data_IF_912434351717
#
_entry.id   IF_912434351717
#
_cell.length_a   1.000
_cell.length_b   1.000
_cell.length_c   1.000
_cell.angle_alpha   90.00
_cell.angle_beta   90.00
_cell.angle_gamma   90.00
#
_symmetry.space_group_name_H-M   'P 1'
#
loop_
_entity.id
_entity.type
_entity.pdbx_description
1 polymer ?
#
# COMPACT_ATOMS: atom_id res chain seq x y z
N UNK A 1 22.05 14.51 -12.64
CA UNK A 1 20.54 14.20 -11.87
C UNK A 1 19.84 14.65 -10.50
N UNK A 2 19.27 15.77 -10.63
CA UNK A 2 19.27 16.36 -9.32
C UNK A 2 17.15 16.61 -9.48
N UNK A 3 16.90 15.96 -10.56
CA UNK A 3 15.32 16.61 -10.17
C UNK A 3 14.21 15.65 -9.65
N UNK A 4 14.75 14.50 -9.99
CA UNK A 4 13.56 13.47 -9.36
C UNK A 4 13.40 13.08 -7.87
N UNK A 5 14.37 13.14 -7.14
CA UNK A 5 14.15 13.47 -5.91
C UNK A 5 13.69 14.19 -5.10
N UNK A 6 13.36 15.73 -6.05
CA UNK A 6 12.71 17.20 -5.63
C UNK A 6 11.39 16.79 -5.62
N UNK A 7 10.81 15.98 -7.51
CA UNK A 7 9.35 15.94 -7.09
C UNK A 7 8.88 15.23 -5.97
N UNK A 8 9.74 13.76 -5.46
CA UNK A 8 9.38 13.44 -4.46
C UNK A 8 8.93 13.91 -3.45
N UNK A 9 10.36 14.67 -3.09
CA UNK A 9 10.09 15.34 -1.58
C UNK A 9 8.86 16.57 -1.52
N UNK A 10 8.40 17.04 -2.44
CA UNK A 10 7.85 18.31 -2.73
C UNK A 10 6.52 17.68 -2.78
N UNK A 11 6.06 16.52 -2.98
CA UNK A 11 4.95 15.85 -3.15
C UNK A 11 4.72 15.40 -1.53
N UNK A 12 5.61 15.16 -1.07
CA UNK A 12 5.76 14.39 0.20
C UNK A 12 5.38 15.61 1.52
N UNK A 13 5.87 16.69 0.86
CA UNK A 13 5.30 18.05 1.30
C UNK A 13 4.33 18.74 1.28
N UNK A 14 3.44 18.07 0.55
CA UNK A 14 1.71 18.49 0.32
C UNK A 14 1.69 19.21 -1.24
N UNK A 15 2.79 19.17 -1.57
CA UNK A 15 3.22 20.41 -3.48
C UNK A 15 1.97 19.78 -4.17
N UNK A 16 1.29 20.27 -4.78
CA UNK A 16 0.71 20.31 -6.18
C UNK A 16 1.70 20.77 -7.27
N UNK A 17 1.94 19.68 -8.05
CA UNK A 17 3.28 19.88 -8.88
C UNK A 17 2.43 20.59 -10.13
N UNK A 18 3.61 21.28 -11.19
CA UNK A 18 2.86 21.15 -12.65
C UNK A 18 2.39 20.27 -13.24
N UNK A 19 1.70 20.73 -14.06
CA UNK A 19 0.99 19.36 -15.20
C UNK A 19 2.36 19.40 -16.20
N UNK A 20 3.13 17.90 -16.54
CA UNK A 20 3.95 17.63 -17.15
C UNK A 20 5.35 17.38 -16.87
N UNK A 21 5.12 17.80 -15.42
CA UNK A 21 6.35 17.94 -14.67
C UNK A 21 6.63 15.83 -15.08
N UNK A 22 8.29 15.95 -15.28
CA UNK A 22 9.17 14.69 -16.04
C UNK A 22 9.09 13.65 -14.47
N UNK A 23 8.85 12.62 -14.55
CA UNK A 23 8.83 11.38 -13.90
C UNK A 23 8.07 11.37 -12.60
N UNK A 24 6.85 12.78 -13.16
CA UNK A 24 6.27 12.29 -11.84
C UNK A 24 5.18 11.04 -12.36
N UNK A 25 4.43 10.81 -12.74
CA UNK A 25 3.38 9.77 -13.65
C UNK A 25 3.34 8.29 -12.73
N UNK A 26 4.36 7.99 -12.50
CA UNK A 26 4.67 6.88 -10.88
C UNK A 26 3.99 7.46 -9.22
N UNK A 27 4.11 7.99 -9.39
CA UNK A 27 4.12 8.88 -7.86
C UNK A 27 2.67 9.73 -7.85
N UNK A 28 2.25 10.41 -8.78
CA UNK A 28 1.49 11.63 -8.47
C UNK A 28 0.30 11.10 -9.67
N UNK A 29 -0.80 11.70 -9.74
CA UNK A 29 -1.81 11.86 -10.68
C UNK A 29 -2.57 12.91 -10.86
N UNK A 30 -3.12 13.64 -11.82
CA UNK A 30 -3.80 14.40 -11.81
C UNK A 30 -4.64 15.02 -11.24
N UNK A 31 -5.03 16.33 -10.33
CA UNK A 31 -5.93 16.42 -9.30
C UNK A 31 -6.45 16.96 -9.74
N UNK A 32 -7.87 16.99 -9.96
CA UNK A 32 -9.12 18.53 -10.43
C UNK A 32 -9.47 18.54 -8.97
N UNK A 33 -9.71 20.43 -9.43
CA UNK A 33 -10.61 21.14 -8.55
C UNK A 33 -11.80 20.71 -8.19
N UNK A 34 -12.41 20.58 -7.62
CA UNK A 34 -14.15 19.94 -7.87
C UNK A 34 -14.45 21.24 -6.90
N UNK A 35 -15.15 22.04 -7.46
CA UNK A 35 -16.17 23.52 -6.91
C UNK A 35 -17.92 22.85 -6.42
N UNK A 36 -18.18 23.08 -5.37
CA UNK A 36 -19.56 22.39 -4.59
C UNK A 36 -20.10 24.15 -4.44
N UNK A 37 -21.31 24.22 -4.31
CA UNK A 37 -22.49 25.03 -3.41
C UNK A 37 -23.33 23.86 -2.49
N UNK A 38 -23.22 25.09 -1.49
CA UNK A 38 -24.37 24.41 -0.46
C UNK A 38 -25.56 26.12 0.26
N UNK A 39 -26.69 25.70 0.03
CA UNK A 39 -27.52 27.41 0.85
C UNK A 39 -27.16 27.82 2.10
N UNK A 40 -26.51 26.65 2.53
CA UNK A 40 -25.82 27.94 4.22
C UNK A 40 -24.78 27.99 4.10
N UNK A 41 -23.54 27.84 2.97
CA UNK A 41 -22.92 29.14 2.64
C UNK A 41 -22.92 30.09 2.12
N UNK A 42 -23.88 30.76 1.38
CA UNK A 42 -24.60 31.42 0.46
C UNK A 42 -23.98 31.62 -0.97
N UNK A 43 -23.25 32.71 -1.08
CA UNK A 43 -22.02 32.60 -2.34
C UNK A 43 -20.46 32.15 -2.04
N UNK A 44 -20.34 31.33 -1.01
CA UNK A 44 -19.02 31.08 -0.58
C UNK A 44 -18.94 29.47 -1.28
N UNK A 45 -18.02 29.34 -2.37
CA UNK A 45 -18.04 27.61 -2.95
C UNK A 45 -16.96 27.13 -1.88
N UNK A 46 -16.87 25.41 -1.74
CA UNK A 46 -16.13 24.82 -1.24
C UNK A 46 -15.41 24.00 -2.40
N UNK A 47 -14.21 24.31 -2.71
CA UNK A 47 -13.22 23.48 -3.06
C UNK A 47 -12.40 22.64 -2.65
N UNK A 48 -12.55 21.21 -3.43
CA UNK A 48 -11.92 20.28 -3.16
C UNK A 48 -10.65 19.48 -4.26
N UNK A 49 -9.49 19.55 -3.73
CA UNK A 49 -8.77 18.72 -4.79
C UNK A 49 -8.63 16.99 -4.56
N UNK A 50 -9.15 16.57 -5.76
CA UNK A 50 -9.09 15.26 -5.78
C UNK A 50 -8.36 14.70 -7.17
N UNK A 51 -7.95 13.49 -6.73
CA UNK A 51 -7.57 12.47 -7.95
C UNK A 51 -8.88 12.69 -8.77
N UNK A 52 -8.24 12.85 -10.25
CA UNK A 52 -9.25 12.72 -11.46
C UNK A 52 -9.77 11.33 -11.52
N UNK A 53 -9.36 10.91 -10.81
CA UNK A 53 -10.12 9.17 -11.61
C UNK A 53 -11.12 9.14 -10.40
N UNK A 54 -10.95 9.27 -8.67
CA UNK A 54 -12.07 9.24 -7.59
C UNK A 54 -13.00 10.67 -7.56
N UNK A 55 -13.02 11.65 -8.76
CA UNK A 55 -13.72 12.69 -8.86
C UNK A 55 -15.30 12.39 -8.58
N UNK A 56 -16.14 11.44 -9.31
CA UNK A 56 -17.46 10.77 -9.06
C UNK A 56 -17.73 10.47 -7.93
N UNK A 57 -17.04 9.65 -7.38
CA UNK A 57 -16.83 9.31 -5.94
C UNK A 57 -16.85 10.44 -5.10
N UNK A 58 -16.08 11.66 -5.18
CA UNK A 58 -16.37 12.47 -4.47
C UNK A 58 -17.63 13.22 -4.52
N UNK A 59 -17.96 13.19 -5.57
CA UNK A 59 -19.32 14.33 -5.89
C UNK A 59 -20.48 13.51 -5.31
N UNK A 60 -20.75 11.92 -5.33
CA UNK A 60 -21.47 11.39 -4.34
C UNK A 60 -21.09 11.92 -3.12
N UNK A 61 -20.00 11.97 -2.25
CA UNK A 61 -19.59 11.76 -0.86
C UNK A 61 -19.94 13.38 -0.53
N UNK A 62 -20.04 14.31 -1.27
CA UNK A 62 -20.09 15.60 -1.12
C UNK A 62 -22.09 16.01 -1.73
N UNK A 63 -22.28 15.18 -2.41
CA UNK A 63 -24.15 15.13 -2.95
C UNK A 63 -24.30 14.38 -1.43
N UNK A 64 -24.39 13.64 -0.18
CA UNK A 64 -24.30 13.12 0.80
C UNK A 64 -24.48 14.52 1.50
N UNK A 65 -23.55 15.54 2.07
CA UNK A 65 -23.72 15.93 2.50
C UNK A 65 -24.65 17.72 2.04
N UNK A 66 -25.07 17.56 1.14
CA UNK A 66 -26.20 18.43 0.18
C UNK A 66 -25.46 19.41 -0.52
N UNK A 67 -23.94 18.90 -0.64
CA UNK A 67 -22.86 20.30 -1.52
C UNK A 67 -23.74 20.02 -3.27
N UNK A 68 -23.70 21.09 -3.58
CA UNK A 68 -24.25 20.27 -5.42
C UNK A 68 -22.96 20.89 -6.02
N UNK A 69 -22.21 20.40 -7.53
CA UNK A 69 -21.88 20.62 -8.29
C UNK A 69 -21.92 22.01 -8.15
N UNK A 70 -20.81 23.31 -8.74
CA UNK A 70 -21.03 24.30 -8.68
C UNK A 70 -19.92 24.62 -10.45
N UNK A 71 -19.37 24.23 -10.65
CA UNK A 71 -18.55 24.46 -11.97
C UNK A 71 -17.86 23.24 -12.42
N UNK A 72 -17.39 22.69 -13.91
CA UNK A 72 -16.69 21.69 -14.27
C UNK A 72 -15.89 21.50 -13.68
N UNK A 73 -15.32 20.56 -13.04
CA UNK A 73 -14.08 20.30 -12.66
C UNK A 73 -12.79 20.63 -13.24
N UNK A 74 -11.81 21.08 -13.30
CA UNK A 74 -10.47 21.76 -13.96
C UNK A 74 -9.41 20.77 -13.08
N UNK A 75 -8.06 20.44 -14.35
CA UNK A 75 -7.14 19.75 -14.04
C UNK A 75 -6.24 21.17 -13.04
N UNK A 76 -5.77 20.84 -11.86
CA UNK A 76 -4.82 22.02 -11.68
C UNK A 76 -3.36 21.94 -11.27
N UNK A 77 -3.00 20.11 -11.57
CA UNK A 77 -1.98 19.85 -11.13
C UNK A 77 -1.53 18.44 -10.71
N UNK A 78 -0.84 17.87 -10.82
CA UNK A 78 -0.32 16.56 -9.89
C UNK A 78 0.22 16.71 -8.61
N UNK A 79 -0.86 15.84 -8.16
CA UNK A 79 -1.04 15.20 -7.00
C UNK A 79 -0.49 14.07 -6.20
N UNK A 80 -0.97 13.29 -5.00
CA UNK A 80 -0.37 12.08 -4.52
C UNK A 80 -1.46 11.56 -4.47
N UNK A 81 -1.24 10.54 -4.87
CA UNK A 81 -2.64 9.36 -5.29
C UNK A 81 -3.50 8.70 -3.66
N UNK A 82 -4.29 9.51 -3.66
CA UNK A 82 -5.20 9.14 -2.11
C UNK A 82 -6.32 8.45 -2.76
N UNK A 83 -6.43 7.18 -1.90
CA UNK A 83 -7.99 6.54 -2.17
C UNK A 83 -9.28 7.32 -1.33
N UNK A 84 -10.14 6.70 -1.67
CA UNK A 84 -11.22 7.06 -0.56
C UNK A 84 -10.70 6.61 0.26
N UNK A 85 -11.13 7.04 1.64
CA UNK A 85 -10.75 6.69 3.16
C UNK A 85 -12.30 6.26 3.51
N UNK A 86 -12.27 5.83 4.60
CA UNK A 86 -13.74 5.63 5.23
C UNK A 86 -13.67 7.55 5.75
N UNK A 87 -14.98 8.29 6.45
CA UNK A 87 -16.17 7.35 5.59
C UNK A 87 -16.96 8.08 3.82
N UNK A 88 -16.15 8.55 3.13
CA UNK A 88 -16.43 8.65 2.15
C UNK A 88 -15.73 7.35 0.64
N UNK A 89 -15.16 6.46 0.74
CA UNK A 89 -15.51 4.80 0.76
C UNK A 89 -16.86 4.31 0.95
N UNK A 90 -17.27 5.01 2.06
CA UNK A 90 -18.75 4.32 2.25
C UNK A 90 -19.61 4.94 2.09
N UNK A 91 -19.65 6.26 1.91
CA UNK A 91 -20.91 6.79 0.92
C UNK A 91 -20.94 6.24 -0.96
N UNK A 92 -19.52 6.59 -1.26
CA UNK A 92 -19.60 5.35 -2.77
C UNK A 92 -19.82 4.56 -2.61
N UNK A 93 -19.33 3.17 -1.88
CA UNK A 93 -19.78 2.04 -2.29
C UNK A 93 -20.94 0.90 -1.71
N UNK A 94 -21.47 1.78 -0.41
CA UNK A 94 -22.87 1.38 1.02
C UNK A 94 -23.25 2.80 0.73
N UNK A 95 -23.77 3.62 0.34
CA UNK A 95 -24.56 4.41 0.88
C UNK A 95 -26.18 4.46 1.05
N UNK A 96 -26.66 3.03 1.74
CA UNK A 96 -27.54 3.14 2.40
C UNK A 96 -26.58 3.03 3.76
N UNK A 97 -25.82 2.63 3.86
CA UNK A 97 -25.05 2.77 5.72
C UNK A 97 -24.22 4.46 5.38
N UNK A 98 -24.47 5.85 4.97
CA UNK A 98 -23.43 6.36 4.96
C UNK A 98 -24.10 7.30 6.19
N UNK A 99 -25.23 7.21 7.00
CA UNK A 99 -25.63 8.42 7.91
C UNK A 99 -25.05 7.61 9.11
N UNK A 100 -24.64 6.07 9.14
CA UNK A 100 -24.03 5.47 10.22
C UNK A 100 -22.81 5.94 9.99
N UNK A 101 -22.00 5.90 8.86
CA UNK A 101 -20.48 6.26 8.70
C UNK A 101 -20.50 7.56 8.92
N UNK A 102 -21.16 8.96 8.96
CA UNK A 102 -21.24 9.60 9.44
C UNK A 102 -21.36 10.04 10.77
N UNK A 103 -22.45 9.61 11.60
CA UNK A 103 -22.41 9.82 12.76
C UNK A 103 -21.96 9.33 13.69
N UNK A 104 -20.22 9.09 13.35
CA UNK A 104 -19.31 8.66 14.20
C UNK A 104 -17.87 9.91 14.02
N UNK A 105 -17.96 10.63 12.82
CA UNK A 105 -17.37 11.13 12.45
C UNK A 105 -16.78 12.44 13.33
N UNK A 106 -17.57 12.89 14.13
CA UNK A 106 -17.29 13.99 15.53
C UNK A 106 -15.91 13.16 16.47
N UNK A 107 -16.32 12.04 17.12
CA UNK A 107 -16.05 11.08 17.81
C UNK A 107 -14.72 10.99 17.42
N UNK A 108 -14.40 10.73 15.93
CA UNK A 108 -13.24 10.31 15.44
C UNK A 108 -12.12 11.57 15.16
N UNK A 109 -12.58 12.76 14.92
CA UNK A 109 -12.20 13.87 15.40
C UNK A 109 -11.78 14.41 16.43
N UNK A 110 -12.48 13.90 17.56
CA UNK A 110 -11.72 13.83 18.78
C UNK A 110 -10.72 13.35 18.99
N UNK A 111 -10.98 11.55 18.95
CA UNK A 111 -10.08 10.75 19.03
C UNK A 111 -8.67 10.93 18.59
N UNK A 112 -8.72 11.88 17.20
CA UNK A 112 -7.67 12.20 16.38
C UNK A 112 -6.65 13.12 17.12
N UNK A 113 -7.72 14.13 17.55
CA UNK A 113 -6.48 15.01 18.15
C UNK A 113 -5.94 14.29 19.50
N UNK A 114 -6.52 13.10 20.32
CA UNK A 114 -5.84 12.31 21.04
C UNK A 114 -4.97 11.00 20.91
N UNK A 115 -4.47 11.62 20.03
CA UNK A 115 -3.75 10.12 19.46
C UNK A 115 -1.98 10.38 19.59
N UNK A 116 -1.61 11.59 19.39
CA UNK A 116 -0.51 11.88 20.10
C UNK A 116 -0.27 11.77 21.61
N UNK A 117 -0.97 12.59 22.50
CA UNK A 117 -0.92 12.81 23.88
C UNK A 117 -1.55 12.10 24.09
N UNK A 118 -2.66 11.26 23.91
CA UNK A 118 -3.41 9.99 24.89
C UNK A 118 -3.73 8.91 24.08
N UNK A 119 -2.63 8.18 23.46
CA UNK A 119 -2.50 7.30 22.33
C UNK A 119 -3.79 6.19 22.77
N UNK A 120 -3.02 5.59 24.09
CA UNK A 120 -3.89 4.06 24.57
C UNK A 120 -5.73 4.44 24.71
N UNK A 121 -5.92 5.84 25.21
CA UNK A 121 -7.10 6.25 25.24
C UNK A 121 -7.63 6.52 24.04
N UNK A 122 -6.91 7.02 22.76
CA UNK A 122 -7.71 6.83 21.96
C UNK A 122 -8.00 5.55 21.18
N UNK A 123 -6.82 4.19 21.37
CA UNK A 123 -7.13 3.48 20.74
C UNK A 123 -8.36 2.59 21.30
N UNK A 124 -8.38 2.85 22.73
CA UNK A 124 -9.52 2.94 22.81
C UNK A 124 -11.31 2.77 22.78
N UNK A 125 -10.93 4.08 22.36
CA UNK A 125 -12.44 4.85 21.83
C UNK A 125 -12.64 4.02 20.28
N UNK A 126 -11.42 3.87 19.23
CA UNK A 126 -11.18 3.82 17.99
C UNK A 126 -12.18 2.09 18.10
N UNK A 127 -11.58 1.24 19.22
CA UNK A 127 -11.88 -0.09 19.35
C UNK A 127 -13.49 -0.27 19.72
N UNK A 128 -13.84 0.85 20.86
CA UNK A 128 -15.59 1.16 20.93
C UNK A 128 -16.36 1.56 20.15
N UNK A 129 -15.66 2.19 18.99
CA UNK A 129 -16.63 2.57 17.60
C UNK A 129 -16.52 1.46 16.60
N UNK A 130 -15.79 -0.04 16.58
CA UNK A 130 -15.16 -0.67 15.85
C UNK A 130 -16.22 -1.73 16.35
N UNK A 131 -16.26 -1.68 17.77
CA UNK A 131 -17.37 -3.12 18.61
C UNK A 131 -19.00 -2.32 18.08
N UNK A 132 -19.25 -1.06 18.00
CA UNK A 132 -20.62 -0.85 17.37
C UNK A 132 -20.86 -1.22 16.45
N UNK A 133 -19.92 -1.29 14.91
CA UNK A 133 -19.71 -1.53 13.27
C UNK A 133 -19.86 -2.86 13.56
N UNK A 134 -19.36 -4.01 14.37
CA UNK A 134 -18.95 -5.17 14.37
C UNK A 134 -20.16 -5.81 14.43
N UNK A 135 -21.06 -5.54 15.44
CA UNK A 135 -22.63 -5.67 15.57
C UNK A 135 -23.83 -5.38 14.33
N UNK A 136 -23.49 -4.86 13.55
CA UNK A 136 -25.00 -4.04 12.81
C UNK A 136 -23.78 -3.94 11.10
N UNK A 137 -22.61 -3.00 10.86
CA UNK A 137 -22.03 -2.82 9.60
C UNK A 137 -20.53 -3.37 9.61
N UNK A 138 -20.59 -4.79 9.83
CA UNK A 138 -19.11 -5.39 10.07
C UNK A 138 -18.16 -5.14 8.41
N UNK A 139 -18.73 -5.17 7.48
CA UNK A 139 -18.09 -3.88 5.78
C UNK A 139 -17.39 -3.24 6.09
N UNK A 140 -18.11 -2.14 7.17
CA UNK A 140 -17.01 -1.10 7.23
C UNK A 140 -15.50 -0.99 7.91
N UNK A 141 -15.54 -1.95 8.79
CA UNK A 141 -14.42 -2.37 9.91
C UNK A 141 -13.12 -2.12 9.06
N UNK A 142 -12.88 -2.82 7.90
CA UNK A 142 -11.50 -2.89 7.40
C UNK A 142 -11.15 -1.29 6.72
N UNK A 143 -12.22 -0.37 6.20
CA UNK A 143 -11.94 0.82 5.76
C UNK A 143 -11.90 1.85 6.95
N UNK A 144 -12.57 1.21 8.36
CA UNK A 144 -12.32 1.92 9.36
C UNK A 144 -10.93 2.16 10.09
N UNK A 145 -10.43 0.96 10.29
CA UNK A 145 -8.76 0.32 11.02
C UNK A 145 -8.65 0.95 9.84
N UNK A 146 -8.13 0.77 8.70
CA UNK A 146 -7.18 1.54 8.10
C UNK A 146 -7.06 3.29 7.83
N UNK A 147 -8.14 3.55 8.16
CA UNK A 147 -8.59 5.38 8.46
C UNK A 147 -7.39 5.14 9.87
N UNK A 148 -8.28 4.58 10.98
CA UNK A 148 -7.43 5.12 12.29
C UNK A 148 -6.15 4.92 12.72
N UNK A 149 -5.55 3.22 11.39
CA UNK A 149 -4.12 3.02 11.30
C UNK A 149 -3.36 4.85 10.43
N UNK A 150 -4.17 5.29 9.73
CA UNK A 150 -3.28 6.32 9.06
C UNK A 150 -3.14 7.26 9.91
N UNK A 151 -4.01 7.82 11.27
CA UNK A 151 -4.06 8.63 12.14
C UNK A 151 -2.84 8.61 13.18
N UNK A 152 -2.84 7.11 13.79
CA UNK A 152 -1.45 6.88 14.71
C UNK A 152 -0.51 7.07 13.82
N UNK A 153 -0.27 6.82 12.93
CA UNK A 153 0.66 6.82 11.87
C UNK A 153 0.83 8.07 12.00
N UNK A 154 -0.07 9.30 11.64
CA UNK A 154 0.87 10.54 11.75
C UNK A 154 0.84 10.91 12.94
N UNK A 155 0.20 10.90 14.24
CA UNK A 155 0.75 10.82 15.30
C UNK A 155 2.07 10.45 15.82
N UNK A 156 2.71 9.55 14.87
CA UNK A 156 3.88 8.78 15.25
C UNK A 156 4.08 7.64 16.14
N UNK A 157 2.90 7.11 16.26
CA UNK A 157 1.92 5.63 16.95
C UNK A 157 2.61 4.72 15.80
N UNK A 158 3.67 4.07 15.74
CA UNK A 158 3.44 3.08 14.46
C UNK A 158 2.96 2.14 15.21
N UNK A 159 3.56 1.68 16.73
CA UNK A 159 2.65 0.50 17.12
C UNK A 159 1.61 0.14 17.32
N UNK A 160 0.72 1.44 17.65
CA UNK A 160 -0.65 1.67 17.30
C UNK A 160 -1.13 1.37 15.70
N UNK A 161 -0.72 1.86 15.18
CA UNK A 161 -0.76 1.68 13.78
C UNK A 161 -0.38 0.17 13.16
N UNK A 162 0.40 -0.37 13.66
CA UNK A 162 0.26 -1.93 12.93
C UNK A 162 -0.21 -2.42 13.76
N UNK A 163 -0.90 -2.39 14.79
CA UNK A 163 -1.94 -3.37 15.65
C UNK A 163 -3.88 -2.86 14.58
N UNK A 164 -3.69 -1.72 14.51
CA UNK A 164 -5.08 -1.24 13.97
C UNK A 164 -5.12 -2.01 12.31
N UNK A 165 -3.90 -2.01 11.36
CA UNK A 165 -3.45 -2.46 9.95
C UNK A 165 -3.80 -3.63 10.38
N UNK A 166 -3.41 -4.76 11.30
CA UNK A 166 -3.74 -5.92 11.77
C UNK A 166 -4.91 -6.28 12.20
N UNK A 167 -6.14 -5.66 12.77
CA UNK A 167 -7.29 -5.49 12.81
C UNK A 167 -7.94 -5.67 11.82
N UNK A 168 -8.14 -4.74 11.01
CA UNK A 168 -8.34 -4.59 9.34
C UNK A 168 -8.84 -5.82 8.26
N UNK A 169 -7.34 -6.24 8.80
CA UNK A 169 -7.24 -8.03 7.97
C UNK A 169 -7.89 -8.80 8.66
N UNK A 170 -7.81 -8.96 9.72
CA UNK A 170 -8.66 -9.85 10.92
C UNK A 170 -10.20 -9.73 10.57
N UNK A 171 -10.21 -8.56 10.90
CA UNK A 171 -12.07 -8.41 10.54
C UNK A 171 -12.48 -9.26 8.67
N UNK A 172 -12.00 -8.51 7.97
CA UNK A 172 -11.78 -9.18 6.87
C UNK A 172 -11.85 -10.78 6.69
N UNK A 173 -10.87 -11.40 7.15
CA UNK A 173 -11.05 -13.02 7.58
C UNK A 173 -12.05 -13.12 9.07
N UNK A 174 -12.28 -12.64 9.72
CA UNK A 174 -13.27 -12.74 10.32
C UNK A 174 -15.05 -12.83 9.88
N UNK A 175 -15.28 -12.58 9.46
CA UNK A 175 -16.55 -11.46 8.70
C UNK A 175 -16.37 -12.00 7.04
N UNK A 176 -15.46 -12.78 6.89
CA UNK A 176 -15.94 -13.53 5.10
C UNK A 176 -16.03 -12.67 4.22
N UNK A 177 -15.25 -11.18 4.33
CA UNK A 177 -15.89 -9.95 4.05
C UNK A 177 -15.22 -10.00 2.21
N UNK A 178 -15.67 -9.76 1.14
CA UNK A 178 -15.05 -9.33 0.00
C UNK A 178 -13.51 -8.94 0.39
N UNK A 179 -12.87 -9.15 -0.80
CA UNK A 179 -11.44 -8.29 -0.75
C UNK A 179 -11.21 -7.96 -2.06
N UNK A 180 -10.87 -6.88 -2.46
CA UNK A 180 -10.39 -6.21 -3.31
C UNK A 180 -8.98 -5.76 -3.17
N UNK A 181 -8.14 -7.16 -4.27
CA UNK A 181 -6.84 -7.53 -4.13
C UNK A 181 -5.91 -5.79 -4.49
N UNK A 182 -6.72 -5.34 -5.40
CA UNK A 182 -5.71 -4.50 -5.95
C UNK A 182 -5.97 -3.45 -5.15
N UNK A 183 -6.87 -2.81 -4.45
CA UNK A 183 -7.25 -1.43 -3.09
C UNK A 183 -6.54 -2.41 -1.97
N UNK A 184 -6.14 -3.58 -1.62
CA UNK A 184 -5.64 -4.03 -0.65
C UNK A 184 -3.57 -4.44 -1.16
N UNK A 185 -3.42 -4.02 -2.23
CA UNK A 185 -2.44 -3.98 -2.76
C UNK A 185 -1.31 -2.52 -2.38
N UNK A 186 -2.29 -1.75 -2.80
CA UNK A 186 -1.84 0.14 -2.19
C UNK A 186 -2.02 0.30 -0.84
N UNK A 187 -2.96 -0.69 0.08
CA UNK A 187 -3.01 -0.33 1.15
C UNK A 187 -1.46 -1.14 1.79
N UNK A 188 -1.20 -2.28 1.56
CA UNK A 188 -0.06 -2.80 1.53
C UNK A 188 1.09 -1.98 1.50
N UNK A 189 1.44 -1.42 -0.05
CA UNK A 189 2.60 -0.30 -0.15
C UNK A 189 2.36 0.60 0.81
N UNK A 190 1.54 1.20 0.76
CA UNK A 190 1.45 2.81 1.59
C UNK A 190 2.09 2.38 3.22
N UNK A 191 1.27 1.43 4.16
CA UNK A 191 1.86 0.70 5.53
C UNK A 191 3.24 0.08 5.12
N UNK A 192 3.13 -0.30 4.16
CA UNK A 192 5.01 -0.80 4.28
C UNK A 192 6.21 0.08 4.05
N UNK A 193 5.81 1.12 3.45
CA UNK A 193 6.21 2.31 3.17
C UNK A 193 6.91 2.87 4.45
N UNK A 194 5.50 3.07 5.36
CA UNK A 194 6.00 3.64 6.52
C UNK A 194 6.48 2.73 7.65
N UNK A 195 6.82 1.76 7.15
CA UNK A 195 7.56 0.50 8.33
C UNK A 195 6.45 0.04 8.97
N UNK A 196 4.95 0.13 8.92
CA UNK A 196 4.03 0.16 10.02
C UNK A 196 3.52 -1.52 9.92
N UNK A 197 4.07 -2.21 8.39
CA UNK A 197 3.42 -3.33 7.94
C UNK A 197 4.62 -4.49 8.36
N UNK A 198 4.84 -4.98 8.99
CA UNK A 198 6.25 -5.87 9.62
C UNK A 198 6.41 -7.00 8.50
N UNK A 199 7.66 -7.16 8.12
CA UNK A 199 8.09 -8.52 7.35
C UNK A 199 7.52 -9.62 7.44
N UNK A 200 6.77 -10.35 8.82
CA UNK A 200 5.91 -11.16 8.92
C UNK A 200 4.49 -11.10 8.55
N UNK A 201 3.99 -9.76 8.08
CA UNK A 201 2.81 -9.27 8.12
C UNK A 201 2.49 -9.56 6.67
N UNK A 202 3.88 -8.65 5.75
CA UNK A 202 3.74 -8.99 4.12
C UNK A 202 4.05 -10.20 3.82
N UNK A 203 4.67 -11.63 4.64
CA UNK A 203 4.77 -12.59 4.35
C UNK A 203 3.36 -13.44 4.40
N UNK A 204 2.94 -13.00 5.71
CA UNK A 204 1.13 -13.25 5.73
C UNK A 204 0.44 -13.18 4.57
N UNK A 205 0.31 -12.02 3.81
CA UNK A 205 0.21 -11.26 2.44
C UNK A 205 0.02 -12.45 1.13
N UNK A 206 1.30 -12.95 1.04
CA UNK A 206 1.09 -14.03 -0.40
C UNK A 206 1.07 -15.62 -0.19
N UNK A 207 0.74 -15.58 1.87
CA UNK A 207 -0.36 -16.86 1.85
C UNK A 207 -1.69 -16.82 1.85
N UNK A 208 -2.41 -15.75 2.09
CA UNK A 208 -3.80 -14.97 1.47
C UNK A 208 -3.77 -14.78 0.16
N UNK A 209 -2.75 -14.64 -0.63
CA UNK A 209 -2.92 -14.62 -2.28
C UNK A 209 -2.47 -16.14 -2.62
N UNK A 210 -2.06 -17.37 -1.65
CA UNK A 210 -1.90 -18.29 -2.37
C UNK A 210 -2.91 -19.23 -2.17
N UNK A 211 -4.33 -18.50 -0.92
CA UNK A 211 -5.52 -19.32 -0.91
C UNK A 211 -6.44 -18.69 -1.89
N UNK A 212 -6.44 -17.67 -2.10
CA UNK A 212 -7.15 -16.90 -3.44
C UNK A 212 -7.24 -16.88 -5.06
N UNK A 213 -5.70 -16.78 -5.11
CA UNK A 213 -5.65 -17.18 -6.69
C UNK A 213 -4.27 -18.06 -7.13
N UNK A 214 -4.91 -18.55 -8.38
CA UNK A 214 -3.69 -19.23 -8.98
C UNK A 214 -2.40 -19.36 -8.86
N UNK A 215 -1.62 -20.12 -8.23
CA UNK A 215 0.09 -20.25 -7.90
C UNK A 215 0.96 -19.33 -8.75
N UNK A 216 0.85 -19.23 -10.11
CA UNK A 216 1.17 -18.57 -11.23
C UNK A 216 1.32 -16.61 -10.69
N UNK A 217 -0.36 -15.93 -10.73
CA UNK A 217 -0.92 -15.27 -10.44
C UNK A 217 -0.39 -14.52 -9.34
N UNK A 218 -0.55 -15.41 -8.06
CA UNK A 218 -0.18 -14.72 -6.82
C UNK A 218 1.73 -14.75 -6.52
N UNK A 219 2.48 -15.82 -7.45
CA UNK A 219 3.57 -15.22 -7.76
C UNK A 219 4.10 -13.67 -7.99
N UNK A 220 3.18 -13.54 -9.04
CA UNK A 220 3.46 -12.07 -9.88
C UNK A 220 3.21 -11.01 -9.37
N UNK A 221 1.90 -11.30 -8.35
CA UNK A 221 1.23 -10.05 -7.80
C UNK A 221 2.04 -9.96 -6.46
N UNK A 222 2.78 -11.05 -5.62
CA UNK A 222 3.78 -10.62 -4.57
C UNK A 222 4.91 -10.05 -5.47
N UNK A 223 5.52 -10.87 -6.19
CA UNK A 223 6.56 -10.05 -6.45
C UNK A 223 6.88 -8.63 -6.91
N UNK A 224 5.73 -8.32 -7.55
CA UNK A 224 5.37 -6.65 -7.81
C UNK A 224 5.22 -6.42 -6.79
N UNK A 225 4.36 -6.44 -5.45
CA UNK A 225 4.06 -5.83 -4.42
C UNK A 225 5.82 -5.87 -4.13
N UNK A 226 6.32 -6.41 -3.54
CA UNK A 226 7.89 -6.74 -2.90
C UNK A 226 8.79 -5.55 -3.81
N UNK A 227 8.77 -5.31 -5.31
CA UNK A 227 9.43 -4.30 -6.10
C UNK A 227 9.08 -3.09 -5.94
N UNK A 228 7.50 -2.94 -5.84
CA UNK A 228 7.42 -1.19 -5.34
C UNK A 228 7.23 -1.02 -4.20
N UNK A 229 7.32 -2.29 -2.95
CA UNK A 229 8.13 -1.65 -1.49
C UNK A 229 9.30 -1.46 -1.89
N UNK A 230 10.54 -1.87 -2.25
CA UNK A 230 11.40 -1.90 -2.41
C UNK A 230 11.92 -0.36 -2.90
N UNK A 231 11.34 -0.50 -4.04
CA UNK A 231 11.40 0.98 -4.69
C UNK A 231 11.17 2.40 -3.93
N UNK A 232 10.01 1.59 -2.90
CA UNK A 232 9.86 2.58 -1.61
C UNK A 232 10.63 2.81 -0.44
N UNK A 233 11.64 1.88 -0.57
CA UNK A 233 13.17 2.27 0.57
C UNK A 233 12.51 1.28 1.35
N UNK A 234 11.61 -0.38 1.14
CA UNK A 234 11.21 -0.96 2.02
C UNK A 234 12.31 -2.35 2.02
N UNK A 235 13.39 -2.33 2.88
CA UNK A 235 14.30 -3.70 2.74
C UNK A 235 14.05 -5.24 2.72
N UNK A 236 13.98 -5.26 1.74
CA UNK A 236 13.78 -7.14 1.72
C UNK A 236 14.39 -8.12 2.73
N UNK A 237 12.85 -8.53 3.15
CA UNK A 237 13.09 -9.22 4.64
C UNK A 237 13.64 -10.92 3.92
N UNK A 238 14.22 -11.86 4.42
CA UNK A 238 14.35 -13.16 4.68
C UNK A 238 12.97 -13.75 4.81
N UNK A 239 11.83 -13.39 5.46
CA UNK A 239 10.27 -13.95 5.20
C UNK A 239 9.69 -13.38 3.75
N UNK A 240 9.79 -12.53 3.35
CA UNK A 240 9.54 -12.00 1.74
C UNK A 240 10.66 -13.23 0.86
N UNK A 241 11.56 -13.53 1.30
CA UNK A 241 11.98 -14.51 0.50
C UNK A 241 11.61 -15.86 0.75
N UNK A 242 11.51 -16.22 1.34
CA UNK A 242 11.03 -17.99 2.13
C UNK A 242 9.68 -17.50 1.31
N UNK A 243 8.80 -16.77 1.40
CA UNK A 243 7.37 -16.57 0.15
C UNK A 243 7.61 -16.38 -0.95
N UNK A 244 8.40 -15.78 -1.41
CA UNK A 244 8.66 -15.92 -2.90
C UNK A 244 9.26 -16.81 -3.76
N UNK A 245 10.30 -18.02 -2.62
CA UNK A 245 10.96 -19.11 -2.72
C UNK A 245 9.29 -20.17 -2.74
N UNK A 246 8.34 -19.92 -2.06
CA UNK A 246 7.32 -20.96 -1.47
C UNK A 246 6.50 -20.86 -2.53
N UNK A 247 6.28 -19.57 -3.21
CA UNK A 247 5.22 -19.28 -4.41
C UNK A 247 5.91 -19.51 -5.69
N UNK A 248 7.37 -19.36 -6.05
CA UNK A 248 7.57 -20.29 -6.96
C UNK A 248 7.49 -21.55 -7.08
N UNK A 249 7.75 -22.68 -5.78
CA UNK A 249 7.59 -23.83 -5.96
C UNK A 249 6.06 -24.25 -6.26
N UNK A 250 5.04 -23.88 -5.70
CA UNK A 250 3.85 -23.54 -5.58
C UNK A 250 3.58 -23.80 -7.12
N UNK A 251 4.03 -22.83 -7.84
CA UNK A 251 3.58 -22.30 -9.54
C UNK A 251 4.33 -23.35 -10.44
N UNK A 252 5.76 -23.83 -10.20
CA UNK A 252 6.44 -24.59 -10.54
C UNK A 252 5.73 -25.92 -10.81
N UNK A 253 4.96 -26.66 -9.25
CA UNK A 253 4.13 -27.98 -9.48
C UNK A 253 3.20 -27.74 -9.87
N UNK A 254 1.97 -26.28 -9.81
CA UNK A 254 0.97 -26.12 -10.58
C UNK A 254 1.22 -26.36 -12.06
N UNK A 255 2.16 -25.62 -12.93
CA UNK A 255 2.25 -25.43 -14.47
C UNK A 255 2.76 -26.91 -14.81
N UNK A 256 3.41 -27.99 -14.27
CA UNK A 256 3.40 -29.21 -14.17
C UNK A 256 5.21 -29.35 -15.50
N UNK A 257 5.63 -30.39 -15.97
CA UNK A 257 6.70 -30.75 -17.04
C UNK A 257 6.66 -29.91 -18.10
N UNK A 258 5.37 -29.42 -18.56
CA UNK A 258 5.43 -28.58 -19.81
C UNK A 258 5.43 -26.93 -20.07
N UNK A 259 4.56 -26.56 -18.61
CA UNK A 259 4.47 -25.17 -18.26
C UNK A 259 5.87 -24.73 -17.03
N UNK A 260 6.63 -25.51 -16.85
CA UNK A 260 7.71 -25.16 -16.03
C UNK A 260 8.36 -23.79 -16.71
N UNK A 261 8.50 -23.84 -17.77
CA UNK A 261 9.65 -23.43 -18.69
C UNK A 261 9.13 -21.59 -17.96
N UNK A 262 7.76 -21.64 -18.43
CA UNK A 262 6.80 -19.81 -18.39
C UNK A 262 7.08 -19.52 -17.03
N UNK A 263 7.17 -20.70 -15.78
CA UNK A 263 7.22 -20.05 -14.50
C UNK A 263 8.81 -20.07 -13.87
N UNK A 264 9.91 -20.20 -14.80
CA UNK A 264 11.02 -20.64 -14.57
C UNK A 264 11.82 -19.08 -14.30
N UNK A 265 11.60 -18.21 -15.73
CA UNK A 265 12.05 -17.01 -15.62
C UNK A 265 11.31 -15.60 -14.81
N UNK A 266 10.53 -16.10 -13.98
CA UNK A 266 9.72 -14.95 -13.08
C UNK A 266 10.44 -14.78 -11.64
N UNK A 267 11.25 -15.47 -11.23
CA UNK A 267 12.09 -15.20 -9.94
C UNK A 267 13.03 -14.70 -10.37
N UNK A 268 13.57 -15.35 -11.58
CA UNK A 268 15.04 -14.42 -12.17
C UNK A 268 14.90 -13.32 -12.28
N UNK A 269 13.68 -12.48 -13.45
CA UNK A 269 13.35 -11.12 -13.98
C UNK A 269 12.93 -10.03 -12.74
N UNK A 270 12.15 -11.07 -11.71
CA UNK A 270 12.12 -10.08 -9.91
C UNK A 270 13.70 -9.94 -9.46
N UNK A 271 13.66 -10.41 -9.37
CA UNK A 271 15.73 -10.88 -8.75
C UNK A 271 16.50 -9.34 -9.62
N UNK A 272 16.45 -10.08 -10.80
CA UNK A 272 17.24 -8.68 -11.81
C UNK A 272 16.62 -7.46 -11.39
N UNK A 273 15.48 -7.01 -11.58
CA UNK A 273 14.84 -5.82 -10.67
C UNK A 273 15.38 -5.11 -9.50
N UNK A 274 14.58 -5.99 -8.50
CA UNK A 274 15.52 -6.07 -7.08
C UNK A 274 16.95 -5.83 -7.11
N UNK A 275 17.75 -6.37 -7.60
CA UNK A 275 18.90 -6.08 -7.54
C UNK A 275 19.75 -4.66 -8.10
N UNK A 276 18.66 -4.48 -8.70
CA UNK A 276 19.12 -2.98 -9.63
C UNK A 276 18.55 -1.77 -8.26
N UNK A 277 17.86 -1.86 -7.24
CA UNK A 277 17.84 -1.07 -6.66
C UNK A 277 18.72 -0.88 -5.48
N UNK A 278 19.29 0.16 -4.76
CA UNK A 278 20.17 0.25 -3.97
C UNK A 278 19.57 -0.14 -2.22
N UNK A 279 18.48 -0.49 -2.09
CA UNK A 279 17.84 -1.25 -0.70
C UNK A 279 18.41 -2.43 -0.70
N UNK A 280 18.40 -3.05 -1.87
CA UNK A 280 18.44 -4.67 -2.02
C UNK A 280 20.03 -5.42 -1.17
N UNK A 281 20.78 -4.04 -1.43
CA UNK A 281 22.51 -3.96 -0.40
C UNK A 281 22.25 -4.53 0.71
N UNK A 282 20.96 -3.21 1.69
CA UNK A 282 20.86 -3.60 2.85
C UNK A 282 20.07 -4.75 3.74
N UNK A 283 19.70 -6.01 2.58
CA UNK A 283 19.04 -7.24 2.79
C UNK A 283 19.96 -7.85 3.65
N UNK A 284 18.92 -8.66 4.90
CA UNK A 284 19.88 -9.60 6.05
C UNK A 284 20.51 -10.76 5.19
N UNK A 285 21.67 -11.17 6.07
CA UNK A 285 22.14 -12.34 5.09
C UNK A 285 21.00 -13.77 4.98
N UNK A 286 19.85 -13.88 5.49
CA UNK A 286 19.19 -14.45 5.33
C UNK A 286 17.91 -14.39 3.92
N UNK A 287 18.33 -13.57 3.77
CA UNK A 287 17.80 -13.44 2.26
C UNK A 287 18.55 -13.58 1.38
N UNK A 288 20.02 -13.35 1.45
CA UNK A 288 20.51 -13.70 0.64
C UNK A 288 20.82 -15.39 0.14
N UNK A 289 20.94 -15.88 1.46
CA UNK A 289 21.42 -17.30 1.38
C UNK A 289 19.62 -17.79 1.16
N UNK A 290 18.59 -17.28 1.16
CA UNK A 290 17.54 -17.94 0.15
C UNK A 290 17.01 -17.47 -1.09
N UNK A 291 17.53 -16.51 -1.54
CA UNK A 291 17.94 -16.60 -3.38
C UNK A 291 19.23 -16.72 -3.93
N UNK A 292 20.34 -17.22 -3.10
CA UNK A 292 21.92 -17.61 -3.30
C UNK A 292 21.22 -18.26 -5.21
N UNK A 293 20.81 -19.53 -4.91
CA UNK A 293 20.84 -20.06 -6.28
C UNK A 293 20.70 -19.49 -7.24
N UNK A 294 19.26 -18.76 -7.24
CA UNK A 294 19.23 -18.00 -8.25
C UNK A 294 19.65 -16.67 -8.70
N UNK A 295 20.42 -16.04 -7.58
CA UNK A 295 21.39 -14.95 -7.75
C UNK A 295 22.64 -15.16 -8.50
N UNK A 296 23.22 -16.58 -8.66
CA UNK A 296 24.11 -17.07 -8.46
C UNK A 296 24.03 -17.58 -10.43
N UNK A 297 23.09 -18.22 -10.33
CA UNK A 297 22.63 -18.73 -11.85
C UNK A 297 22.19 -17.04 -12.97
N UNK A 298 22.01 -16.02 -12.21
CA UNK A 298 21.70 -14.75 -12.97
C UNK A 298 23.16 -14.38 -13.33
N UNK A 299 24.03 -14.14 -12.00
CA UNK A 299 25.72 -13.41 -12.17
C UNK A 299 26.46 -14.46 -13.11
N UNK A 300 26.15 -15.43 -13.38
CA UNK A 300 26.29 -16.11 -14.27
C UNK A 300 26.19 -15.91 -15.94
N UNK A 301 24.75 -15.70 -16.04
CA UNK A 301 24.43 -14.79 -17.47
C UNK A 301 24.26 -13.08 -17.32
N UNK A 302 24.54 -12.61 -16.71
CA UNK A 302 24.47 -10.88 -16.60
C UNK A 302 25.64 -10.62 -15.51
N UNK A 303 26.68 -10.31 -16.33
CA UNK A 303 27.88 -9.22 -15.59
C UNK A 303 27.65 -7.81 -14.79
N UNK A 304 26.37 -7.58 -15.26
CA UNK A 304 26.03 -6.25 -14.37
C UNK A 304 25.19 -6.57 -12.93
N UNK A 305 24.75 -7.55 -12.79
CA UNK A 305 24.50 -8.17 -11.52
C UNK A 305 25.63 -8.36 -10.70
N UNK A 306 27.00 -8.73 -10.72
CA UNK A 306 28.06 -9.30 -10.61
C UNK A 306 28.58 -7.91 -9.76
N UNK A 307 28.27 -6.81 -10.43
CA UNK A 307 29.04 -5.43 -9.65
C UNK A 307 28.30 -4.72 -8.65
N UNK A 308 26.61 -5.12 -8.23
CA UNK A 308 25.65 -4.72 -7.58
C UNK A 308 25.96 -5.61 -6.50
N UNK A 309 26.22 -6.83 -6.11
CA UNK A 309 26.41 -7.69 -5.36
C UNK A 309 27.10 -7.11 -4.54
N UNK A 310 27.11 -7.21 -2.90
CA UNK A 310 28.09 -6.76 -1.61
C UNK A 310 29.58 -7.35 -1.43
N UNK A 311 30.65 -6.67 -0.96
CA UNK A 311 31.55 -7.82 -1.10
C UNK A 311 31.65 -8.86 -0.17
N UNK A 312 30.15 -9.48 0.63
CA UNK A 312 30.10 -10.48 1.27
C UNK A 312 30.10 -11.58 -0.19
N UNK A 313 29.57 -11.48 -1.08
CA UNK A 313 29.59 -12.33 -2.14
C UNK A 313 31.01 -12.79 -2.47
N UNK A 314 32.01 -12.21 -2.48
CA UNK A 314 33.37 -11.88 -2.84
C UNK A 314 34.15 -13.02 -1.52
N UNK A 315 33.63 -13.11 -0.35
CA UNK A 315 34.62 -13.31 0.74
C UNK A 315 34.23 -15.42 0.85
N UNK A 316 33.29 -15.48 0.02
CA UNK A 316 32.75 -17.38 -0.13
C UNK A 316 33.31 -18.03 -1.16
N UNK A 317 33.92 -17.25 -2.39
CA UNK A 317 34.24 -17.63 -3.71
C UNK A 317 36.22 -17.51 -3.15
N UNK A 318 36.59 -17.18 -2.56
CA UNK A 318 37.90 -17.16 -2.19
C UNK A 318 38.30 -18.23 -1.17
N UNK A 319 37.57 -18.65 -0.43
CA UNK A 319 38.06 -19.78 0.87
C UNK A 319 37.67 -21.46 0.21
N UNK A 320 37.85 -21.48 -0.71
CA UNK A 320 38.12 -22.78 -1.58
C UNK A 320 39.21 -23.37 -2.82
N UNK A 321 40.33 -22.21 -2.36
CA UNK A 321 41.13 -22.44 -3.12
C UNK A 321 42.52 -22.56 -2.55
N UNK A 322 42.96 -23.64 -1.57
CA UNK A 322 43.92 -24.02 -0.77
C UNK A 322 43.57 -25.26 0.04
#
# INVERSE_FOLDING_TARGET
MPGEDSAGSLLAAGAVLPTGTAGAADRAVPLTARTYRHPALDDRPVVRLVDAALGEGEDIAAGFLGLTPGAEPAVVGLGPRRPLAFPEWVLVHHPADGRHALAVVPELQKLAKQARSRPKAALDGHQAVADRFARTLPHLLPTFFERAARVFLAAGQDTYATQLFNRARKAEAQHGLPIDLNRLDEVYLRFASAKVVSATALAGYAKELSARLPAAEALDRFCRLALRAAAAGVVPSAQSASAVNRLVRAATRAAGRTGAAAVADREPAYLTELLRLPVAAEAPAGWWKAHLPAVTALAGRDPAIRRSGDPAIRRSGAACST
#
